data_IF_613193704929
#
_entry.id   IF_613193704929
#
_cell.length_a   1.000
_cell.length_b   1.000
_cell.length_c   1.000
_cell.angle_alpha   90.00
_cell.angle_beta   90.00
_cell.angle_gamma   90.00
#
_symmetry.space_group_name_H-M   'P 1'
#
loop_
_entity.id
_entity.type
_entity.pdbx_description
1 polymer ?
#
# COMPACT_ATOMS: atom_id res chain seq x y z
N UNK A 1 -8.68 -7.69 7.94
CA UNK A 1 -8.19 -7.91 6.78
C UNK A 1 -7.29 -6.77 6.25
N UNK A 2 -6.43 -6.88 6.03
CA UNK A 2 -5.84 -5.06 5.36
C UNK A 2 -6.18 -5.54 3.69
N UNK A 3 -6.84 -4.42 2.74
CA UNK A 3 -6.92 -4.57 1.16
C UNK A 3 -6.86 -3.16 0.96
N UNK A 4 -6.96 -3.62 -0.61
CA UNK A 4 -6.04 -2.70 -1.44
C UNK A 4 -7.48 -2.28 -2.21
N UNK A 5 -8.21 -1.03 -2.65
CA UNK A 5 -9.51 -0.75 -3.12
C UNK A 5 -9.41 0.49 -3.83
N UNK A 6 -9.59 -0.30 -5.16
CA UNK A 6 -9.82 0.71 -6.79
C UNK A 6 -10.90 1.12 -6.80
N UNK A 7 -11.41 2.42 -6.99
CA UNK A 7 -12.70 2.78 -7.87
C UNK A 7 -12.60 2.57 -9.14
N UNK A 8 -13.27 2.19 -10.22
CA UNK A 8 -13.03 2.28 -11.67
C UNK A 8 -14.08 3.67 -11.84
N UNK A 9 -13.33 4.54 -11.99
CA UNK A 9 -13.69 5.61 -12.12
C UNK A 9 -13.40 5.97 -13.96
N UNK A 10 -13.64 7.21 -14.00
CA UNK A 10 -13.64 7.60 -15.70
C UNK A 10 -12.07 7.78 -16.03
N UNK A 11 -11.63 8.13 -14.85
CA UNK A 11 -9.62 8.83 -14.94
C UNK A 11 -9.19 7.02 -14.86
N UNK A 12 -9.09 6.05 -13.89
CA UNK A 12 -8.78 4.55 -14.11
C UNK A 12 -9.28 4.41 -15.26
N UNK A 13 -10.33 4.12 -15.87
CA UNK A 13 -10.95 3.05 -16.76
C UNK A 13 -10.01 3.85 -18.30
N UNK A 14 -9.36 5.10 -18.45
CA UNK A 14 -8.89 6.03 -19.61
C UNK A 14 -7.28 5.55 -19.49
N UNK A 15 -7.14 5.20 -18.21
CA UNK A 15 -5.68 4.89 -18.06
C UNK A 15 -5.14 3.24 -18.73
N UNK A 16 -6.50 2.51 -18.25
CA UNK A 16 -6.51 0.91 -18.52
C UNK A 16 -6.65 0.82 -20.15
N UNK A 17 -7.65 1.84 -20.53
CA UNK A 17 -7.60 1.72 -22.05
C UNK A 17 -6.34 2.23 -22.80
N UNK A 18 -5.79 3.08 -22.20
CA UNK A 18 -4.38 3.65 -23.18
C UNK A 18 -3.47 3.06 -22.61
N UNK A 19 -3.31 1.98 -21.57
CA UNK A 19 -2.18 1.38 -21.39
C UNK A 19 -1.15 1.54 -20.60
N UNK A 20 -1.80 2.35 -19.75
CA UNK A 20 -0.81 3.73 -18.48
C UNK A 20 -1.26 3.40 -17.51
N UNK A 21 -1.23 1.72 -17.46
CA UNK A 21 -1.78 1.04 -15.81
C UNK A 21 -0.41 1.42 -14.89
N UNK A 22 0.61 1.72 -14.87
CA UNK A 22 1.83 1.96 -14.30
C UNK A 22 1.04 3.53 -13.10
N UNK A 23 0.12 4.17 -13.77
CA UNK A 23 0.12 5.66 -13.06
C UNK A 23 -1.48 5.25 -12.22
N UNK A 24 -1.73 3.70 -12.14
CA UNK A 24 -2.82 3.75 -11.18
C UNK A 24 -2.46 3.64 -10.05
N UNK A 25 -1.25 3.19 -9.25
CA UNK A 25 -1.23 3.36 -8.08
C UNK A 25 -1.08 5.21 -7.61
N UNK A 26 -0.94 5.73 -8.22
CA UNK A 26 -0.76 7.58 -8.07
C UNK A 26 -2.54 7.91 -8.01
N UNK A 27 -3.65 7.28 -8.57
CA UNK A 27 -4.40 7.39 -8.53
C UNK A 27 -5.00 6.82 -7.63
N UNK A 28 -5.03 5.86 -7.35
CA UNK A 28 -5.51 4.97 -5.80
C UNK A 28 -5.14 6.35 -4.55
N UNK A 29 -4.15 6.70 -4.68
CA UNK A 29 -3.53 7.40 -3.60
C UNK A 29 -4.43 8.72 -3.51
N UNK A 30 -4.15 9.09 -4.06
CA UNK A 30 -4.89 10.64 -4.45
C UNK A 30 -6.66 10.34 -4.49
N UNK A 31 -7.25 8.99 -4.88
CA UNK A 31 -8.36 8.71 -4.91
C UNK A 31 -9.04 8.48 -3.50
N UNK A 32 -8.40 8.82 -2.09
CA UNK A 32 -8.85 8.77 -0.86
C UNK A 32 -10.28 9.09 -0.99
N UNK A 33 -10.79 10.09 -1.13
CA UNK A 33 -12.08 11.11 -1.56
C UNK A 33 -13.02 10.03 -2.09
N UNK A 34 -12.78 9.35 -2.62
CA UNK A 34 -14.30 7.98 -3.44
C UNK A 34 -13.84 6.78 -2.66
N UNK A 35 -13.43 6.77 -2.41
CA UNK A 35 -13.27 5.72 -0.73
C UNK A 35 -11.82 4.62 -1.76
N UNK A 36 -11.21 5.16 -2.33
CA UNK A 36 -9.81 4.04 -2.74
C UNK A 36 -8.90 4.32 -1.35
N UNK A 37 -8.31 3.38 -1.31
CA UNK A 37 -7.52 2.93 -0.03
C UNK A 37 -5.98 1.89 -0.70
N UNK A 38 -5.09 1.97 -0.86
CA UNK A 38 -3.51 1.61 -1.08
C UNK A 38 -3.60 0.80 0.08
N UNK A 39 -2.58 -0.92 -0.42
CA UNK A 39 -2.93 -1.99 0.20
C UNK A 39 -1.73 -1.37 1.59
N UNK A 40 -0.50 -0.28 1.66
CA UNK A 40 0.01 0.02 2.40
C UNK A 40 -0.57 0.90 3.31
N UNK A 41 -1.17 1.38 2.75
CA UNK A 41 -2.50 2.84 3.77
C UNK A 41 -2.92 1.72 4.61
N UNK A 42 -4.00 0.25 4.32
CA UNK A 42 -4.48 -0.63 5.08
C UNK A 42 -3.78 -1.42 6.00
N UNK A 43 -2.66 -1.80 5.71
CA UNK A 43 -1.53 -2.50 6.12
C UNK A 43 -1.35 -1.18 7.74
N UNK A 44 -0.73 0.11 7.28
CA UNK A 44 -0.55 1.16 8.19
C UNK A 44 -1.74 1.40 9.11
N UNK A 45 -3.04 1.60 9.13
CA UNK A 45 -3.90 1.50 9.41
C UNK A 45 -3.88 0.43 10.21
N UNK A 46 -4.14 -1.06 10.19
CA UNK A 46 -3.71 -2.47 11.15
C UNK A 46 -2.70 -1.76 12.27
N UNK A 47 -1.50 -1.58 11.68
CA UNK A 47 -0.76 -1.73 12.50
C UNK A 47 -0.73 -0.53 13.66
N UNK A 48 -1.82 0.64 13.23
CA UNK A 48 -1.61 1.85 14.23
C UNK A 48 -2.08 1.63 15.71
N UNK A 49 -3.28 0.88 14.81
CA UNK A 49 -4.54 -0.25 15.91
C UNK A 49 -3.92 -1.37 16.75
N UNK A 50 -2.27 -1.76 16.56
CA UNK A 50 -2.34 -2.60 16.87
C UNK A 50 -2.29 -4.10 16.97
N UNK A 51 -3.38 -4.22 15.59
CA UNK A 51 -3.70 -5.22 14.94
C UNK A 51 -3.01 -6.67 14.73
N UNK A 52 -2.04 -5.89 14.28
CA UNK A 52 -0.66 -6.46 13.72
C UNK A 52 0.42 -6.01 13.79
N UNK A 53 1.66 -7.18 14.15
CA UNK A 53 2.50 -6.83 14.76
C UNK A 53 3.36 -6.03 13.32
N UNK A 54 4.98 -5.39 14.11
CA UNK A 54 5.80 -4.39 12.59
C UNK A 54 6.49 -5.49 12.07
N UNK A 55 6.22 -6.44 12.38
CA UNK A 55 7.12 -7.78 11.77
C UNK A 55 5.78 -7.89 10.58
N UNK A 56 5.29 -8.50 10.99
CA UNK A 56 4.06 -8.87 10.01
C UNK A 56 3.44 -7.51 8.74
N UNK A 57 3.36 -6.50 9.29
CA UNK A 57 3.19 -4.94 8.42
C UNK A 57 4.36 -4.97 7.83
N UNK A 58 5.60 -5.16 7.67
CA UNK A 58 6.90 -5.49 7.19
C UNK A 58 6.80 -6.21 6.27
N UNK A 59 6.46 -7.42 6.25
CA UNK A 59 6.48 -8.60 5.28
C UNK A 59 5.75 -8.31 4.38
N UNK A 60 4.17 -7.74 4.68
CA UNK A 60 2.90 -7.64 4.21
C UNK A 60 2.73 -6.52 3.14
N UNK A 61 3.56 -5.79 3.58
CA UNK A 61 3.96 -4.08 2.48
C UNK A 61 4.76 -4.32 1.16
N UNK A 62 4.31 -3.41 0.57
CA UNK A 62 4.87 -3.04 -0.98
C UNK A 62 5.91 -2.40 -0.89
N UNK A 63 6.09 -1.03 -0.09
CA UNK A 63 7.02 0.20 0.61
C UNK A 63 7.45 -0.37 2.03
N UNK A 64 8.42 -1.13 1.76
CA UNK A 64 9.30 -1.53 3.00
C UNK A 64 9.93 -0.31 3.64
N UNK A 65 10.17 0.57 3.23
CA UNK A 65 10.80 2.25 3.60
C UNK A 65 9.66 2.23 4.38
N UNK A 66 8.32 2.81 4.29
CA UNK A 66 7.59 3.21 5.35
C UNK A 66 7.48 2.84 6.10
N UNK A 67 7.68 1.19 6.56
CA UNK A 67 7.34 -0.10 7.88
C UNK A 67 8.52 -0.46 8.92
N UNK A 68 9.80 0.15 8.22
CA UNK A 68 11.28 0.07 8.09
C UNK A 68 11.74 1.22 9.68
N UNK A 69 10.60 1.71 9.76
CA UNK A 69 10.60 2.81 11.28
C UNK A 69 9.97 1.94 12.73
N UNK A 70 9.02 1.06 12.25
CA UNK A 70 8.69 0.14 13.08
C UNK A 70 9.16 -0.81 13.81
N UNK A 71 10.03 -1.33 13.30
CA UNK A 71 10.60 -2.82 13.85
C UNK A 71 11.79 -2.65 14.60
N UNK A 72 11.77 -3.53 15.51
CA UNK A 72 12.70 -3.67 16.83
C UNK A 72 13.83 -3.94 16.85
N UNK A 73 13.93 -4.52 15.87
CA UNK A 73 15.46 -5.44 15.02
C UNK A 73 15.21 -5.40 13.83
N UNK A 74 16.80 -5.00 13.07
CA UNK A 74 17.01 -5.09 11.46
C UNK A 74 16.35 -6.11 11.03
N UNK A 75 15.90 -5.89 9.46
CA UNK A 75 14.94 -7.34 8.98
C UNK A 75 16.07 -8.48 8.48
N UNK A 76 15.92 -9.54 8.35
CA UNK A 76 16.76 -10.70 8.57
C UNK A 76 17.13 -10.85 7.16
N UNK A 77 16.30 -9.73 6.13
CA UNK A 77 16.23 -10.13 4.66
C UNK A 77 17.32 -8.70 4.48
N UNK A 78 18.55 -9.10 4.04
CA UNK A 78 19.47 -7.84 3.40
C UNK A 78 19.65 -7.50 2.27
N UNK A 79 18.45 -8.35 1.10
CA UNK A 79 18.62 -8.61 -0.53
C UNK A 79 17.93 -6.94 -1.38
N UNK A 80 17.83 -5.99 -0.63
CA UNK A 80 17.14 -5.26 -2.02
C UNK A 80 17.81 -4.08 -1.51
N UNK A 81 18.97 -4.13 -2.49
CA UNK A 81 19.45 -2.71 -2.82
C UNK A 81 18.80 -1.93 -3.53
#
# INVERSE_FOLDING_TARGET
AALEIMIANPAVRNLIREGKTYQIPSMIQTGKKYGMQSLDDAVLELLMKKIISPDDAYTKCNDKGKFLPFLKQPPSDFTEV
#
